data_IF_837748910950
#
_entry.id   IF_837748910950
#
_cell.length_a   1.000
_cell.length_b   1.000
_cell.length_c   1.000
_cell.angle_alpha   90.00
_cell.angle_beta   90.00
_cell.angle_gamma   90.00
#
_symmetry.space_group_name_H-M   'P 1'
#
loop_
_entity.id
_entity.type
_entity.pdbx_description
1 polymer ?
#
# COMPACT_ATOMS: atom_id res chain seq x y z
N UNK A 1 31.97 21.79 5.37
CA UNK A 1 30.38 22.35 4.57
C UNK A 1 29.99 21.13 3.76
N UNK A 2 28.67 20.48 3.19
CA UNK A 2 28.35 19.40 2.36
C UNK A 2 29.15 20.30 0.54
N UNK A 3 30.37 19.61 0.39
CA UNK A 3 31.12 20.08 -0.95
C UNK A 3 30.20 19.08 -2.52
N UNK A 4 28.96 18.64 -2.06
CA UNK A 4 28.89 18.21 -3.10
C UNK A 4 27.31 18.86 -3.80
N UNK A 5 27.35 18.97 -4.67
CA UNK A 5 26.19 20.04 -5.51
C UNK A 5 24.55 19.01 -5.15
N UNK A 6 24.47 17.95 -4.44
CA UNK A 6 22.87 17.02 -4.47
C UNK A 6 23.38 16.33 -2.68
N UNK A 7 24.26 16.85 -2.10
CA UNK A 7 24.23 16.85 -0.57
C UNK A 7 22.84 17.55 0.05
N UNK A 8 22.28 16.96 0.30
CA UNK A 8 21.62 17.55 1.78
C UNK A 8 21.79 18.13 2.95
N UNK A 9 21.37 18.96 3.66
CA UNK A 9 21.75 19.51 4.63
C UNK A 9 20.46 18.72 5.75
N UNK A 10 19.62 18.34 5.38
CA UNK A 10 18.36 18.14 5.81
C UNK A 10 17.75 17.17 5.21
N UNK A 11 16.42 16.44 5.50
CA UNK A 11 15.92 15.44 5.38
C UNK A 11 15.10 16.12 4.34
N UNK A 12 14.82 14.83 3.26
CA UNK A 12 14.05 15.03 1.53
C UNK A 12 12.83 15.91 2.02
N UNK A 13 12.69 17.01 0.98
CA UNK A 13 11.72 17.57 0.54
C UNK A 13 10.03 16.70 1.03
N UNK A 14 9.47 17.34 1.66
CA UNK A 14 7.81 16.45 2.14
C UNK A 14 6.28 17.70 1.32
N UNK A 15 6.12 16.99 0.58
CA UNK A 15 4.42 17.66 0.09
C UNK A 15 3.80 16.84 -0.51
N UNK A 16 2.36 17.90 -0.95
CA UNK A 16 1.75 17.01 -2.09
C UNK A 16 2.56 16.43 -3.20
N UNK A 17 2.07 15.54 -3.71
CA UNK A 17 2.62 14.73 -5.26
C UNK A 17 4.63 14.29 -4.88
N UNK A 18 4.72 15.05 -3.95
CA UNK A 18 6.21 14.63 -3.99
C UNK A 18 6.85 12.93 -3.33
N UNK A 19 5.74 11.88 -3.24
CA UNK A 19 5.94 10.75 -3.04
C UNK A 19 6.66 10.78 -1.79
N UNK A 20 6.91 8.97 -1.64
CA UNK A 20 7.62 8.55 -0.25
C UNK A 20 8.90 8.32 -0.72
N UNK A 21 9.87 8.68 -0.40
CA UNK A 21 10.89 8.36 -0.92
C UNK A 21 11.52 6.97 -0.14
N UNK A 22 11.52 6.12 -0.97
CA UNK A 22 12.25 4.37 0.08
C UNK A 22 12.82 3.96 -1.23
N UNK A 23 14.17 3.19 -0.44
CA UNK A 23 15.01 2.49 -1.42
C UNK A 23 13.61 0.75 -2.10
N UNK A 24 14.35 0.17 -2.75
CA UNK A 24 14.32 -1.04 -3.67
C UNK A 24 12.44 -1.49 -3.75
N UNK A 25 12.11 -0.28 -4.53
CA UNK A 25 10.57 -1.01 -5.46
C UNK A 25 10.61 -2.26 -5.80
N UNK A 26 11.78 -2.78 -6.66
CA UNK A 26 11.61 -3.99 -7.37
C UNK A 26 11.59 -4.96 -5.98
N UNK A 27 12.30 -4.97 -4.80
CA UNK A 27 12.20 -5.63 -3.85
C UNK A 27 10.78 -6.22 -3.62
N UNK A 28 9.68 -4.77 -2.90
CA UNK A 28 9.03 -4.74 -2.70
C UNK A 28 8.03 -5.54 -3.74
N UNK A 29 8.22 -5.54 -4.90
CA UNK A 29 7.56 -6.41 -5.86
C UNK A 29 7.88 -7.69 -5.79
N UNK A 30 9.28 -8.20 -5.62
CA UNK A 30 9.33 -9.06 -5.41
C UNK A 30 8.64 -10.42 -4.15
N UNK A 31 8.51 -9.63 -3.38
CA UNK A 31 7.58 -10.00 -2.21
C UNK A 31 6.30 -9.91 -2.33
N UNK A 32 5.69 -9.02 -2.92
CA UNK A 32 4.28 -9.18 -3.45
C UNK A 32 3.77 -10.01 -4.13
N UNK A 33 4.86 -10.80 -5.25
CA UNK A 33 4.45 -11.39 -6.14
C UNK A 33 4.53 -12.95 -5.44
N UNK A 34 5.45 -13.46 -4.76
CA UNK A 34 5.58 -14.23 -3.44
C UNK A 34 3.81 -14.61 -2.57
N UNK A 35 3.50 -13.05 -1.95
CA UNK A 35 2.57 -13.14 -1.43
C UNK A 35 0.75 -12.91 -2.53
N UNK A 36 0.63 -13.00 -3.64
CA UNK A 36 0.18 -12.92 -4.70
C UNK A 36 -0.91 -14.58 -4.49
N UNK A 37 -0.41 -15.35 -4.36
CA UNK A 37 -1.14 -16.92 -4.23
C UNK A 37 -2.06 -17.00 -3.02
N UNK A 38 -1.89 -15.74 -1.70
CA UNK A 38 -2.71 -15.90 -0.65
C UNK A 38 -3.93 -14.84 -1.06
N UNK A 39 -3.84 -14.38 -1.94
CA UNK A 39 -5.20 -13.05 -2.49
C UNK A 39 -6.75 -14.11 -2.75
N UNK A 40 -7.20 -12.98 -2.46
CA UNK A 40 -9.08 -13.60 -2.54
C UNK A 40 -9.00 -13.13 -3.14
N UNK A 41 -9.74 -13.21 -4.55
CA UNK A 41 -10.27 -12.07 -5.43
C UNK A 41 -11.40 -12.50 -5.83
N UNK A 42 -12.24 -11.77 -5.67
CA UNK A 42 -13.81 -11.38 -6.25
C UNK A 42 -14.10 -11.35 -7.67
N UNK A 43 -15.27 -11.94 -8.41
CA UNK A 43 -15.25 -11.52 -9.55
C UNK A 43 -15.21 -10.19 -10.39
N UNK A 44 -14.10 -10.05 -11.60
CA UNK A 44 -13.92 -8.47 -12.13
C UNK A 44 -12.66 -8.33 -11.47
N UNK A 45 -12.19 -8.67 -10.46
CA UNK A 45 -10.55 -8.25 -9.98
C UNK A 45 -9.86 -9.12 -10.46
N UNK A 46 -8.29 -8.14 -10.45
CA UNK A 46 -7.20 -8.55 -11.49
C UNK A 46 -6.51 -8.45 -9.86
N UNK A 47 -5.62 -9.48 -9.94
CA UNK A 47 -4.52 -9.73 -9.08
C UNK A 47 -3.39 -8.91 -8.99
N UNK A 48 -3.07 -8.16 -10.61
CA UNK A 48 -2.33 -7.23 -10.78
C UNK A 48 -2.04 -6.03 -10.60
N UNK A 49 -3.76 -5.62 -10.44
CA UNK A 49 -4.36 -4.20 -9.90
C UNK A 49 -4.10 -4.43 -8.17
N UNK A 50 -4.62 -5.14 -7.89
CA UNK A 50 -4.56 -5.52 -6.48
C UNK A 50 -3.09 -5.38 -5.69
N UNK A 51 -2.21 -5.68 -6.59
CA UNK A 51 -0.73 -5.73 -6.06
C UNK A 51 -0.41 -5.06 -6.30
N UNK A 52 -0.01 -4.14 -7.62
CA UNK A 52 0.06 -2.53 -7.39
C UNK A 52 -0.66 -1.38 -6.84
N UNK A 53 -1.88 -1.66 -6.48
CA UNK A 53 -2.46 -0.54 -5.35
C UNK A 53 -1.88 -0.95 -3.89
N UNK A 54 -1.51 -2.38 -3.66
CA UNK A 54 -1.19 -2.16 -2.15
C UNK A 54 0.51 -2.14 -1.82
N UNK A 55 1.13 -2.36 -3.18
CA UNK A 55 2.27 -2.37 -3.25
C UNK A 55 2.42 -0.32 -2.55
N UNK A 56 1.79 0.47 -3.15
CA UNK A 56 2.26 2.11 -2.90
C UNK A 56 2.00 2.50 -1.66
N UNK A 57 0.69 1.69 -0.84
CA UNK A 57 0.86 1.72 0.72
C UNK A 57 1.39 1.30 1.29
N UNK A 58 2.81 -0.15 0.96
CA UNK A 58 3.65 -0.75 1.92
C UNK A 58 4.75 -0.08 1.62
N UNK A 59 5.20 0.57 0.74
CA UNK A 59 6.07 1.17 0.36
C UNK A 59 6.25 2.81 1.17
N UNK A 60 5.20 3.42 1.28
CA UNK A 60 4.40 4.28 1.87
C UNK A 60 4.91 4.41 3.73
N UNK A 61 4.69 2.84 4.13
CA UNK A 61 4.93 2.57 5.18
C UNK A 61 6.01 2.33 5.64
N UNK A 62 6.88 1.54 4.66
CA UNK A 62 8.39 1.10 4.90
C UNK A 62 9.43 2.87 4.87
N UNK A 63 8.73 3.90 3.87
CA UNK A 63 9.59 5.12 4.00
C UNK A 63 9.57 6.11 5.64
N UNK A 64 8.18 5.63 5.73
CA UNK A 64 7.56 6.29 7.27
C UNK A 64 8.73 5.45 8.53
N UNK A 65 9.18 4.45 8.43
CA UNK A 65 9.51 3.95 8.89
C UNK A 65 11.37 3.98 8.84
N UNK A 66 11.77 4.84 7.75
CA UNK A 66 13.23 4.92 7.22
C UNK A 66 14.10 3.49 6.74
N UNK A 67 13.22 2.44 5.92
CA UNK A 67 13.76 1.24 5.75
C UNK A 67 13.40 0.56 4.48
N UNK A 68 14.09 -0.28 4.21
CA UNK A 68 13.54 -1.30 3.06
C UNK A 68 12.04 -1.99 3.27
N UNK A 69 11.52 -2.66 2.12
CA UNK A 69 9.96 -2.69 2.50
C UNK A 69 10.34 -4.45 2.70
N UNK A 70 9.41 -4.76 3.96
CA UNK A 70 9.49 -6.11 4.14
C UNK A 70 8.13 -6.57 4.51
N UNK A 71 7.75 -8.07 4.76
CA UNK A 71 6.83 -8.81 4.47
C UNK A 71 5.75 -8.33 4.89
N UNK A 72 5.43 -7.55 5.95
CA UNK A 72 4.50 -6.71 6.86
C UNK A 72 3.98 -5.50 6.47
N UNK A 73 4.74 -5.10 5.40
CA UNK A 73 4.18 -3.60 4.67
C UNK A 73 2.91 -3.93 3.89
N UNK A 74 3.26 -5.04 2.97
CA UNK A 74 2.77 -5.70 1.76
C UNK A 74 1.01 -6.41 2.64
N UNK A 75 1.77 -7.20 3.63
CA UNK A 75 0.88 -8.10 5.04
C UNK A 75 -0.60 -7.10 5.45
N UNK A 76 0.21 -6.14 5.75
CA UNK A 76 -0.82 -4.66 6.36
C UNK A 76 -1.55 -4.20 5.23
N UNK A 77 -1.18 -3.51 4.09
CA UNK A 77 -1.47 -3.56 2.79
C UNK A 77 -2.87 -4.18 2.08
N UNK A 78 -2.78 -5.47 2.37
CA UNK A 78 -3.74 -6.13 1.76
C UNK A 78 -4.56 -6.67 2.56
N UNK A 79 -4.41 -6.88 3.81
CA UNK A 79 -5.37 -7.13 5.14
C UNK A 79 -6.18 -5.51 5.23
N UNK A 80 -5.92 -5.09 4.97
CA UNK A 80 -6.85 -3.38 5.05
C UNK A 80 -8.09 -3.20 4.52
N UNK A 81 -7.46 -3.84 2.72
CA UNK A 81 -8.66 -4.26 1.55
C UNK A 81 -9.34 -5.67 1.57
N UNK A 82 -8.77 -6.07 2.57
CA UNK A 82 -9.98 -7.60 2.65
C UNK A 82 -9.44 -8.62 1.78
N UNK A 83 -7.82 -8.33 0.71
CA UNK A 83 -7.69 -9.37 -0.10
C UNK A 83 -6.73 -10.58 0.65
N UNK A 84 -6.98 -10.82 1.73
CA UNK A 84 -6.46 -11.96 2.99
C UNK A 84 -7.45 -12.56 3.48
N UNK A 85 -8.77 -11.89 2.69
CA UNK A 85 -10.18 -12.50 3.47
C UNK A 85 -10.51 -13.20 2.51
N UNK A 86 -11.24 -14.60 2.83
CA UNK A 86 -12.30 -15.56 0.98
C UNK A 86 -13.35 -14.71 1.23
N UNK A 87 -13.95 -14.13 2.45
CA UNK A 87 -15.62 -13.62 2.76
C UNK A 87 -15.26 -12.23 2.91
N UNK A 88 -14.71 -11.09 2.24
CA UNK A 88 -14.44 -9.81 2.52
C UNK A 88 -16.01 -9.06 2.78
N UNK A 89 -15.95 -7.92 3.55
CA UNK A 89 -17.67 -7.16 3.82
C UNK A 89 -17.84 -7.00 2.21
N UNK A 90 -18.98 -7.08 1.83
CA UNK A 90 -19.78 -6.37 0.27
C UNK A 90 -19.06 -5.15 0.02
N UNK A 91 -19.40 -4.17 0.99
CA UNK A 91 -19.25 -2.81 0.72
C UNK A 91 -17.30 -2.56 0.80
N UNK A 92 -16.45 -3.25 1.04
CA UNK A 92 -15.26 -3.04 1.19
C UNK A 92 -15.04 -3.74 0.02
N UNK A 93 -15.56 -4.52 -1.20
CA UNK A 93 -15.28 -4.95 -2.41
C UNK A 93 -15.96 -4.34 -3.31
N UNK A 94 -16.96 -3.71 -3.30
CA UNK A 94 -17.69 -2.04 -3.94
C UNK A 94 -16.75 -1.31 -4.01
N UNK A 95 -15.86 -1.09 -3.10
CA UNK A 95 -14.92 0.34 -2.65
C UNK A 95 -14.31 -0.39 -3.63
N UNK A 96 -13.26 -1.66 -3.83
CA UNK A 96 -12.35 -1.68 -4.67
C UNK A 96 -11.92 -1.46 -6.14
N UNK A 97 -13.51 -2.46 -6.25
CA UNK A 97 -13.85 -1.82 -7.84
C UNK A 97 -13.42 -0.81 -8.58
N UNK A 98 -13.96 0.52 -8.33
CA UNK A 98 -14.01 1.72 -8.90
C UNK A 98 -12.31 2.58 -8.68
N UNK A 99 -11.71 1.61 -7.35
CA UNK A 99 -10.15 2.07 -6.60
C UNK A 99 -9.01 1.12 -7.60
N UNK A 100 -9.22 -0.32 -7.62
CA UNK A 100 -7.76 -0.99 -8.33
C UNK A 100 -8.09 -1.24 -9.13
N UNK A 101 -9.36 -1.02 -10.00
CA UNK A 101 -9.41 -1.61 -11.55
C UNK A 101 -8.45 -0.46 -12.66
N UNK A 102 -7.38 -1.69 -13.63
CA UNK A 102 -6.80 -0.91 -14.17
C UNK A 102 -5.73 -0.10 -13.87
N UNK A 103 -5.26 -0.26 -12.16
CA UNK A 103 -4.08 0.18 -11.75
C UNK A 103 -2.71 -0.56 -11.98
N UNK A 104 -2.94 -1.94 -12.00
CA UNK A 104 -1.68 -2.47 -12.61
C UNK A 104 -1.13 -2.13 -13.71
N UNK A 105 -1.71 -1.22 -14.91
CA UNK A 105 -1.68 -0.92 -16.37
C UNK A 105 -0.12 0.10 -15.54
N UNK A 106 0.69 0.17 -16.46
CA UNK A 106 2.32 1.16 -16.31
C UNK A 106 1.80 2.97 -16.58
N UNK A 107 0.42 3.30 -16.65
CA UNK A 107 0.39 4.90 -17.14
C UNK A 107 -0.52 4.87 -16.27
N UNK A 108 -1.03 4.21 -14.89
CA UNK A 108 -2.05 4.46 -14.32
C UNK A 108 -1.41 4.76 -12.68
N UNK A 109 -0.35 5.39 -12.76
CA UNK A 109 0.39 5.93 -11.69
C UNK A 109 -0.23 6.63 -10.29
N UNK A 110 -1.37 7.53 -11.33
CA UNK A 110 -1.83 8.72 -10.44
C UNK A 110 -2.84 7.56 -9.27
N UNK A 111 -3.45 6.45 -10.09
CA UNK A 111 -4.43 5.40 -9.15
C UNK A 111 -3.88 4.86 -7.82
N UNK A 112 -2.29 4.48 -8.66
CA UNK A 112 -1.88 3.64 -7.60
C UNK A 112 -1.18 4.49 -5.94
N UNK A 113 -0.87 6.30 -6.72
CA UNK A 113 -0.67 7.08 -5.71
C UNK A 113 -1.61 7.37 -4.88
N UNK A 114 -3.07 7.47 -5.52
CA UNK A 114 -4.31 8.01 -4.69
C UNK A 114 -4.31 7.21 -3.39
N UNK A 115 -4.07 5.47 -4.13
CA UNK A 115 -4.77 4.74 -2.93
C UNK A 115 -3.20 4.56 -1.97
N UNK A 116 -2.41 5.27 -2.26
CA UNK A 116 -1.20 5.09 -1.34
C UNK A 116 -1.47 6.56 -0.45
N UNK A 117 -2.26 7.60 -0.64
CA UNK A 117 -2.13 8.72 -0.23
C UNK A 117 -3.85 8.41 0.71
N UNK A 118 -4.37 8.05 0.65
CA UNK A 118 -5.80 7.20 1.04
C UNK A 118 -5.45 6.83 2.94
N UNK A 119 -4.51 5.97 2.55
CA UNK A 119 -3.83 4.90 3.94
C UNK A 119 -3.57 5.87 5.16
N UNK A 120 -4.15 5.75 6.20
CA UNK A 120 -4.04 6.71 6.77
C UNK A 120 -2.84 6.28 7.74
N UNK A 121 -2.13 7.68 8.17
CA UNK A 121 -1.03 7.08 9.07
C UNK A 121 -1.23 6.33 10.18
N UNK A 122 -1.57 6.66 10.72
CA UNK A 122 -2.47 6.01 12.31
C UNK A 122 -2.43 4.39 12.29
N UNK A 123 -2.73 3.79 10.82
CA UNK A 123 -3.11 2.50 10.23
C UNK A 123 -1.50 1.84 9.94
N UNK A 124 -0.76 3.10 9.26
CA UNK A 124 0.25 2.50 8.41
C UNK A 124 1.01 2.33 9.93
N UNK A 125 1.13 2.82 11.31
CA UNK A 125 1.96 2.88 12.73
C UNK A 125 1.78 1.47 12.99
N UNK A 126 0.52 0.85 12.61
CA UNK A 126 0.10 -0.15 13.41
C UNK A 126 1.31 -1.27 13.00
N UNK A 127 1.04 -2.74 13.92
CA UNK A 127 1.53 -3.81 13.93
C UNK A 127 0.09 -4.81 12.66
N UNK A 128 0.92 -5.80 12.17
CA UNK A 128 0.01 -6.79 11.90
C UNK A 128 -1.14 -7.73 12.19
N UNK A 129 -1.35 -7.59 13.61
CA UNK A 129 -1.87 -8.39 14.56
C UNK A 129 -3.17 -7.66 15.06
N UNK A 130 -2.33 -6.20 15.05
CA UNK A 130 -3.36 -5.07 15.74
C UNK A 130 -4.14 -4.78 14.14
N UNK A 131 -3.88 -4.33 13.11
CA UNK A 131 -4.56 -4.48 11.33
C UNK A 131 -5.42 -5.74 11.35
N UNK A 132 -4.92 -6.97 11.58
CA UNK A 132 -6.07 -8.30 11.80
C UNK A 132 -7.02 -8.01 12.73
N UNK A 133 -6.72 -7.71 13.98
CA UNK A 133 -7.92 -7.45 15.11
C UNK A 133 -9.21 -6.23 14.56
N UNK A 134 -8.66 -5.30 13.91
CA UNK A 134 -9.69 -4.04 13.64
C UNK A 134 -10.37 -4.25 12.37
N UNK A 135 -9.58 -5.31 11.72
CA UNK A 135 -10.14 -5.94 9.88
C UNK A 135 -11.31 -7.05 10.61
N UNK A 136 -12.45 -7.21 9.66
CA UNK A 136 -12.99 -6.47 9.10
C UNK A 136 -13.80 -5.59 9.67
N UNK A 137 -14.02 -5.11 11.01
CA UNK A 137 -14.91 -4.13 11.52
C UNK A 137 -14.90 -2.90 11.56
N UNK A 138 -13.62 -2.38 11.48
CA UNK A 138 -13.14 -0.80 11.29
C UNK A 138 -12.45 -0.37 9.63
N UNK A 139 -12.74 -1.15 8.91
CA UNK A 139 -12.17 -1.67 7.40
C UNK A 139 -11.92 0.00 6.92
N UNK A 140 -12.78 0.94 6.69
CA UNK A 140 -13.09 2.41 6.26
C UNK A 140 -12.10 3.18 7.24
N UNK A 141 -11.67 3.05 8.46
CA UNK A 141 -11.08 3.73 9.49
C UNK A 141 -9.52 3.50 8.35
N UNK A 142 -9.77 2.06 8.83
CA UNK A 142 -8.51 1.60 8.30
C UNK A 142 -7.95 1.92 6.83
N UNK A 143 -8.35 2.13 6.24
CA UNK A 143 -8.44 2.73 4.54
C UNK A 143 -8.48 3.59 4.19
N UNK A 144 -8.79 4.31 5.03
CA UNK A 144 -9.26 5.87 4.96
C UNK A 144 -10.34 6.33 4.17
N UNK A 145 -11.10 5.34 3.62
CA UNK A 145 -12.49 5.44 2.83
C UNK A 145 -13.54 6.42 3.64
#
# INVERSE_FOLDING_TARGET
MPDRPAELTSFQPVGPQLGYQGPDQGFALTIANRLRPKLHLQPGEHADDAVRGCLGIALKRASLFSRAPVVHDLTIAFTIWGFYDPNPPADLVAERGPRFKGVGHAHHYTEARALADMAPEATLRMNPQQVQAAYPGRWRELTGV
#
